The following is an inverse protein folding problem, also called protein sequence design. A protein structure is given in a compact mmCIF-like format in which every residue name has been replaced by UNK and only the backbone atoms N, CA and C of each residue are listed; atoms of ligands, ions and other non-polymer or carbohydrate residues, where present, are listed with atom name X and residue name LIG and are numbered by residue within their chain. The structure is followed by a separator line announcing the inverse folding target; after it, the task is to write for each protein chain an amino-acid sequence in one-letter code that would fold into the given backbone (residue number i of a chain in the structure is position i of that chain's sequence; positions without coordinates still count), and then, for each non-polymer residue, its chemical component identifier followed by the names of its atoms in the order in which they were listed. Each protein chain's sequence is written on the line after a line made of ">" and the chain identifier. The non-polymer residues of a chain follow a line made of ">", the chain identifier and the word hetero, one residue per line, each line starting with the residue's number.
data_IF_376332355699
#
_entry.id   IF_376332355699
#
_cell.length_a   1.000
_cell.length_b   1.000
_cell.length_c   1.000
_cell.angle_alpha   90.00
_cell.angle_beta   90.00
_cell.angle_gamma   90.00
#
_symmetry.space_group_name_H-M   'P 1'
#
loop_
_entity.id
_entity.type
_entity.pdbx_description
1 polymer ?
#
# COMPACT_ATOMS: atom_id res chain seq x y z
N UNK A 1 -52.77 -42.40 -7.63
CA UNK A 1 -52.19 -41.87 -9.16
C UNK A 1 -51.88 -40.41 -9.09
N UNK A 2 -50.60 -40.24 -8.46
CA UNK A 2 -50.35 -38.79 -7.94
C UNK A 2 -48.93 -38.88 -7.81
N UNK A 3 -47.95 -39.55 -8.08
CA UNK A 3 -46.85 -40.24 -7.47
C UNK A 3 -45.94 -39.87 -8.63
N UNK A 4 -46.23 -39.89 -10.11
CA UNK A 4 -45.86 -40.51 -11.25
C UNK A 4 -45.24 -39.55 -12.20
N UNK A 5 -46.08 -38.31 -11.54
CA UNK A 5 -45.93 -36.74 -12.68
C UNK A 5 -44.69 -36.38 -12.22
N UNK A 6 -43.78 -36.07 -11.09
CA UNK A 6 -42.84 -35.21 -10.69
C UNK A 6 -41.69 -35.69 -10.84
N UNK A 7 -41.32 -36.90 -11.92
CA UNK A 7 -40.17 -37.56 -11.78
C UNK A 7 -39.34 -37.34 -13.60
N UNK A 8 -40.64 -36.69 -14.85
CA UNK A 8 -40.45 -36.07 -15.12
C UNK A 8 -39.90 -34.70 -15.69
N UNK A 9 -40.10 -34.01 -14.56
CA UNK A 9 -39.43 -32.54 -14.69
C UNK A 9 -38.26 -32.18 -14.63
N UNK A 10 -37.58 -33.26 -13.77
CA UNK A 10 -36.36 -33.20 -13.53
C UNK A 10 -35.08 -33.49 -14.19
N UNK A 11 -35.67 -34.53 -15.46
CA UNK A 11 -34.71 -34.87 -16.34
C UNK A 11 -35.12 -33.96 -17.38
N UNK A 12 -35.78 -33.09 -17.54
CA UNK A 12 -35.02 -32.30 -19.21
C UNK A 12 -34.85 -30.55 -18.60
N UNK A 13 -34.03 -30.64 -17.58
CA UNK A 13 -33.06 -29.43 -17.41
C UNK A 13 -31.21 -29.33 -17.38
N UNK A 14 -31.36 -30.73 -17.68
CA UNK A 14 -30.28 -31.49 -17.69
C UNK A 14 -28.93 -31.69 -19.57
N UNK A 15 -29.81 -30.58 -20.07
CA UNK A 15 -29.06 -30.49 -21.49
C UNK A 15 -29.54 -29.64 -22.44
N UNK A 16 -28.81 -28.52 -22.02
CA UNK A 16 -28.08 -27.60 -22.80
C UNK A 16 -27.38 -26.34 -21.86
N UNK A 17 -26.29 -26.61 -22.94
CA UNK A 17 -25.47 -25.18 -22.62
C UNK A 17 -23.72 -25.83 -23.06
N UNK A 18 -23.61 -26.35 -24.40
CA UNK A 18 -22.24 -26.56 -24.75
C UNK A 18 -21.56 -25.20 -24.54
N UNK A 19 -19.92 -25.11 -24.56
CA UNK A 19 -19.05 -24.68 -25.26
C UNK A 19 -19.17 -22.67 -24.51
N UNK A 20 -18.71 -22.31 -23.88
CA UNK A 20 -17.98 -20.93 -24.38
C UNK A 20 -16.42 -21.35 -23.48
N UNK A 21 -15.48 -21.78 -23.99
CA UNK A 21 -14.08 -21.25 -23.78
C UNK A 21 -13.73 -19.92 -23.71
N UNK A 22 -13.55 -19.35 -22.56
CA UNK A 22 -12.85 -17.48 -22.74
C UNK A 22 -11.51 -18.00 -22.66
N UNK A 23 -11.11 -17.51 -24.04
CA UNK A 23 -9.89 -17.27 -24.59
C UNK A 23 -8.98 -16.59 -23.55
N UNK A 24 -7.74 -17.28 -23.26
CA UNK A 24 -6.21 -16.72 -22.37
C UNK A 24 -6.29 -16.19 -23.41
N UNK A 25 -6.09 -14.46 -23.62
CA UNK A 25 -4.87 -13.80 -24.37
C UNK A 25 -3.92 -13.77 -23.56
N UNK A 26 -2.90 -14.87 -23.75
CA UNK A 26 -1.38 -14.94 -23.23
C UNK A 26 -0.75 -13.46 -24.73
N UNK A 27 -0.34 -12.22 -24.03
CA UNK A 27 0.16 -11.22 -24.72
C UNK A 27 1.45 -11.74 -24.83
N UNK A 28 2.26 -12.75 -25.81
CA UNK A 28 3.48 -12.77 -26.34
C UNK A 28 4.24 -11.64 -26.40
N UNK A 29 4.57 -10.58 -25.66
CA UNK A 29 5.70 -10.05 -25.77
C UNK A 29 7.22 -10.40 -26.43
N UNK A 30 6.61 -10.08 -27.64
CA UNK A 30 8.03 -10.12 -28.61
C UNK A 30 9.23 -9.57 -27.83
N UNK A 31 10.06 -10.34 -27.72
CA UNK A 31 11.73 -9.46 -26.92
C UNK A 31 12.05 -8.56 -28.44
N UNK A 32 11.85 -7.50 -27.92
CA UNK A 32 12.54 -6.05 -28.45
C UNK A 32 14.22 -6.53 -28.91
N UNK A 33 14.70 -6.08 -29.38
CA UNK A 33 16.44 -6.26 -29.80
C UNK A 33 16.80 -4.67 -28.66
N UNK A 34 17.20 -5.81 -27.89
CA UNK A 34 18.31 -4.36 -27.08
C UNK A 34 19.08 -3.52 -28.29
N UNK A 35 19.01 -2.70 -28.33
CA UNK A 35 19.91 -1.63 -29.49
C UNK A 35 20.61 -0.88 -27.96
N UNK A 36 22.14 -1.33 -27.72
CA UNK A 36 22.93 -0.59 -27.37
C UNK A 36 22.58 0.69 -27.17
N UNK A 37 22.34 1.56 -26.08
CA UNK A 37 22.45 3.40 -26.14
C UNK A 37 24.15 3.63 -26.74
N UNK A 38 24.17 4.18 -27.95
CA UNK A 38 25.59 4.92 -28.41
C UNK A 38 26.04 5.66 -26.99
N UNK A 39 27.51 5.30 -26.94
CA UNK A 39 28.48 5.66 -25.88
C UNK A 39 28.21 7.42 -26.15
N UNK A 40 26.96 8.47 -25.78
CA UNK A 40 27.90 10.15 -25.39
C UNK A 40 28.10 10.40 -24.64
N UNK A 41 29.42 10.17 -25.55
CA UNK A 41 30.75 11.18 -24.85
C UNK A 41 30.03 12.40 -23.63
N UNK A 42 30.52 12.53 -22.36
CA UNK A 42 29.89 13.30 -21.70
C UNK A 42 30.32 14.94 -22.61
N UNK A 43 29.09 15.58 -22.40
CA UNK A 43 29.06 17.27 -23.01
C UNK A 43 29.65 17.53 -22.14
N UNK A 44 30.61 18.26 -22.22
CA UNK A 44 31.62 19.36 -21.47
C UNK A 44 30.53 20.48 -20.74
N UNK A 45 30.12 20.69 -19.09
CA UNK A 45 29.33 21.18 -18.75
C UNK A 45 29.56 22.59 -19.55
N UNK A 46 28.45 23.40 -19.76
CA UNK A 46 28.84 25.12 -20.25
C UNK A 46 28.77 25.75 -18.82
N UNK A 47 30.11 26.13 -18.37
CA UNK A 47 30.58 26.78 -17.94
C UNK A 47 30.00 28.40 -18.32
N UNK A 48 29.12 28.77 -17.73
CA UNK A 48 28.94 30.50 -17.75
C UNK A 48 29.99 31.19 -17.41
N UNK A 49 30.83 32.08 -18.33
CA UNK A 49 31.49 32.91 -17.28
C UNK A 49 31.43 34.03 -16.45
N UNK A 50 30.40 33.36 -15.76
CA UNK A 50 30.12 33.76 -14.01
C UNK A 50 30.49 32.77 -13.61
N UNK A 51 30.72 31.65 -13.44
CA UNK A 51 30.64 30.24 -12.68
C UNK A 51 32.24 30.43 -12.68
N UNK A 52 33.09 31.67 -13.32
CA UNK A 52 34.47 31.52 -12.79
C UNK A 52 34.82 32.58 -12.24
N UNK A 53 33.05 33.76 -11.36
CA UNK A 53 33.68 34.60 -10.48
C UNK A 53 33.75 34.03 -9.35
N UNK A 54 34.97 34.12 -7.95
CA UNK A 54 34.73 33.79 -6.96
C UNK A 54 33.56 34.37 -6.42
N UNK A 55 33.09 33.78 -5.18
CA UNK A 55 32.01 34.03 -4.79
C UNK A 55 32.36 34.80 -3.50
N UNK A 56 31.15 36.29 -3.73
CA UNK A 56 31.90 37.13 -2.59
C UNK A 56 31.63 36.07 -0.84
N UNK A 57 32.40 36.59 0.18
CA UNK A 57 32.22 36.02 1.77
C UNK A 57 30.27 36.00 1.89
N UNK A 58 30.26 35.49 3.03
CA UNK A 58 28.66 35.44 3.57
C UNK A 58 28.68 36.58 4.22
N UNK A 59 29.72 37.66 4.69
CA UNK A 59 29.88 38.05 5.89
C UNK A 59 29.11 39.59 5.36
N UNK A 60 29.78 39.50 3.80
CA UNK A 60 29.06 41.09 3.10
C UNK A 60 27.49 41.10 1.92
N UNK A 61 27.28 39.93 2.45
CA UNK A 61 25.64 39.34 1.83
C UNK A 61 25.04 39.09 2.88
N UNK A 62 25.53 38.81 4.13
CA UNK A 62 23.90 38.55 5.10
C UNK A 62 23.36 39.95 5.97
N UNK A 63 22.22 39.59 5.89
CA UNK A 63 21.65 40.91 6.80
C UNK A 63 21.49 40.39 8.03
N UNK A 64 21.35 41.71 9.30
CA UNK A 64 21.46 41.54 10.12
C UNK A 64 20.24 40.40 11.33
N UNK A 65 19.33 40.18 10.27
CA UNK A 65 18.44 38.85 10.90
C UNK A 65 19.09 37.92 10.49
N UNK A 66 20.19 37.86 10.02
CA UNK A 66 20.78 36.20 9.90
C UNK A 66 20.05 35.20 8.87
N UNK A 67 19.27 35.74 8.30
CA UNK A 67 18.45 35.16 6.80
C UNK A 67 18.99 34.92 5.93
N UNK A 68 19.23 33.70 5.46
CA UNK A 68 19.68 32.99 4.05
C UNK A 68 18.40 33.14 3.04
N UNK A 69 18.38 34.31 2.04
CA UNK A 69 16.92 34.41 1.43
C UNK A 69 17.72 34.48 -0.17
N UNK A 70 17.02 34.59 -1.01
CA UNK A 70 17.47 34.37 -2.87
C UNK A 70 18.17 35.52 -3.22
N UNK A 71 18.07 36.82 -2.40
CA UNK A 71 18.80 37.93 -2.02
C UNK A 71 20.61 37.68 -1.39
N UNK A 72 20.73 36.87 -0.77
CA UNK A 72 21.95 36.75 -0.05
C UNK A 72 22.30 35.64 -1.02
N UNK A 73 22.18 35.09 -1.69
CA UNK A 73 22.45 33.97 -2.92
C UNK A 73 22.81 34.99 -4.02
N UNK A 74 22.00 35.81 -4.44
CA UNK A 74 22.54 36.55 -5.23
C UNK A 74 23.40 37.39 -5.26
N UNK A 75 23.69 37.96 -4.46
CA UNK A 75 25.12 38.95 -3.49
C UNK A 75 26.11 38.05 -3.65
N UNK A 76 25.91 36.96 -3.46
CA UNK A 76 27.44 36.35 -3.13
C UNK A 76 27.78 35.27 -4.74
N UNK A 77 26.71 34.88 -5.39
CA UNK A 77 26.86 34.31 -6.24
C UNK A 77 26.31 34.63 -7.65
N UNK A 78 26.24 35.75 -7.56
CA UNK A 78 25.44 36.38 -9.38
C UNK A 78 24.52 36.64 -9.48
N UNK A 79 23.08 36.58 -10.71
CA UNK A 79 21.74 35.94 -10.85
C UNK A 79 21.88 34.48 -11.03
N UNK A 80 21.24 34.47 -10.57
CA UNK A 80 20.61 32.80 -10.91
C UNK A 80 19.46 32.75 -12.19
N UNK A 81 19.59 31.85 -13.07
CA UNK A 81 19.06 31.73 -14.25
C UNK A 81 17.21 31.53 -13.52
N UNK A 82 16.36 32.18 -13.41
CA UNK A 82 14.70 31.61 -13.31
C UNK A 82 14.55 31.00 -14.23
N UNK A 83 14.12 29.71 -13.33
CA UNK A 83 13.18 28.51 -14.47
C UNK A 83 11.82 29.45 -15.02
N UNK A 84 12.51 29.68 -16.34
CA UNK A 84 11.24 30.25 -16.95
C UNK A 84 10.69 28.75 -17.92
N UNK A 85 9.48 29.23 -17.45
CA UNK A 85 8.06 28.48 -18.30
C UNK A 85 8.48 28.34 -19.71
N UNK A 86 9.25 27.68 -20.27
CA UNK A 86 9.55 27.45 -21.37
C UNK A 86 8.63 26.02 -21.87
N UNK A 87 7.39 26.47 -22.63
CA UNK A 87 6.64 25.67 -23.39
C UNK A 87 7.18 24.39 -24.48
N UNK A 88 8.50 24.99 -24.88
CA UNK A 88 9.23 24.16 -25.63
C UNK A 88 10.28 23.31 -25.06
N UNK A 89 10.48 23.39 -23.73
CA UNK A 89 11.26 22.65 -22.62
C UNK A 89 11.20 21.16 -22.73
N UNK A 90 11.67 20.18 -23.51
CA UNK A 90 11.58 18.95 -23.51
C UNK A 90 12.80 18.89 -22.41
N UNK A 91 12.12 18.60 -21.35
CA UNK A 91 12.96 17.82 -20.02
C UNK A 91 14.12 16.48 -20.29
N UNK A 92 15.08 16.44 -19.96
CA UNK A 92 16.17 15.20 -20.27
C UNK A 92 15.36 13.92 -19.95
N UNK A 93 14.47 13.86 -20.23
CA UNK A 93 13.47 12.75 -18.85
C UNK A 93 12.63 12.19 -20.40
N UNK A 94 12.17 11.68 -21.01
CA UNK A 94 11.14 11.10 -21.94
C UNK A 94 9.82 10.95 -21.22
N UNK A 95 8.90 11.81 -22.11
CA UNK A 95 7.32 11.33 -21.42
C UNK A 95 6.76 10.39 -20.86
N UNK A 96 7.15 9.19 -21.48
CA UNK A 96 7.16 7.90 -20.91
C UNK A 96 7.48 7.99 -19.18
N UNK A 97 8.97 8.06 -19.20
CA UNK A 97 9.40 7.89 -18.14
C UNK A 97 8.68 9.15 -16.80
N UNK A 98 8.85 9.72 -17.25
CA UNK A 98 8.05 11.08 -16.28
C UNK A 98 6.86 10.42 -15.97
N UNK A 99 5.94 9.78 -16.76
CA UNK A 99 4.80 8.96 -16.84
C UNK A 99 4.58 8.25 -15.59
N UNK A 100 5.40 7.76 -15.75
CA UNK A 100 5.95 5.92 -15.39
C UNK A 100 6.26 6.67 -13.62
N UNK A 101 7.32 7.23 -13.64
CA UNK A 101 8.15 8.17 -11.97
C UNK A 101 6.86 8.67 -12.02
N UNK A 102 5.86 9.71 -12.54
CA UNK A 102 4.95 10.56 -11.62
C UNK A 102 3.58 9.58 -11.09
N UNK A 103 3.69 7.67 -11.97
CA UNK A 103 2.96 7.04 -11.80
C UNK A 103 3.25 6.02 -10.38
N UNK A 104 4.37 5.91 -10.48
CA UNK A 104 5.04 5.57 -9.15
C UNK A 104 5.47 6.19 -7.83
N UNK A 105 5.74 7.76 -7.94
CA UNK A 105 5.66 8.72 -7.20
C UNK A 105 4.39 9.17 -6.91
N UNK A 106 2.74 8.78 -6.94
CA UNK A 106 2.13 8.91 -6.78
C UNK A 106 1.98 7.87 -5.38
N UNK A 107 1.93 8.60 -4.27
CA UNK A 107 1.76 7.39 -3.18
C UNK A 107 1.11 6.39 -2.98
N UNK A 108 1.23 5.14 -3.94
CA UNK A 108 0.08 4.21 -3.48
C UNK A 108 -1.24 4.26 -3.87
N UNK A 109 -1.59 5.21 -4.72
CA UNK A 109 -2.65 5.50 -4.86
C UNK A 109 -3.77 5.34 -3.81
N UNK A 110 -3.90 6.10 -2.45
CA UNK A 110 -4.51 5.91 -1.58
C UNK A 110 -5.41 4.38 -1.66
N UNK A 111 -4.84 3.86 -0.50
CA UNK A 111 -5.29 2.51 0.06
C UNK A 111 -6.45 4.04 0.88
N UNK A 112 -7.77 2.66 0.25
CA UNK A 112 -8.70 3.94 0.81
C UNK A 112 -8.84 4.37 1.72
N UNK A 113 -8.77 5.27 2.41
CA UNK A 113 -9.37 6.07 3.85
C UNK A 113 -10.88 5.42 3.70
N UNK A 114 -11.29 4.36 3.48
CA UNK A 114 -12.32 3.59 4.29
C UNK A 114 -12.09 4.07 5.30
N UNK A 115 -12.64 4.65 6.42
CA UNK A 115 -12.48 4.77 7.95
C UNK A 115 -12.80 3.90 8.37
N UNK A 116 -11.42 3.49 8.30
CA UNK A 116 -11.63 1.72 8.73
C UNK A 116 -11.31 1.96 10.50
N UNK A 117 -12.36 0.97 10.92
CA UNK A 117 -12.85 1.69 12.58
C UNK A 117 -11.31 0.87 13.16
N UNK A 118 -10.46 1.33 13.66
CA UNK A 118 -9.03 0.79 14.24
C UNK A 118 -9.26 0.24 15.50
N UNK A 119 -9.42 -1.23 15.74
CA UNK A 119 -8.93 -1.50 16.67
C UNK A 119 -7.68 -1.52 17.24
N UNK A 120 -7.72 -1.47 18.58
CA UNK A 120 -6.26 -2.27 19.41
C UNK A 120 -6.48 -3.13 20.58
N UNK A 121 -5.38 -4.39 20.86
CA UNK A 121 -5.97 -4.79 21.90
C UNK A 121 -4.39 -5.33 22.35
N UNK A 122 -4.40 -5.55 23.50
CA UNK A 122 -3.41 -6.08 24.07
C UNK A 122 -3.18 -7.79 24.12
N UNK A 123 -2.12 -7.82 23.18
CA UNK A 123 -2.07 -9.36 22.77
C UNK A 123 -1.05 -10.55 23.45
N UNK A 124 -1.20 -11.39 24.31
CA UNK A 124 0.18 -12.26 24.27
C UNK A 124 1.40 -12.44 23.30
N UNK A 125 2.23 -12.81 23.37
CA UNK A 125 2.89 -13.66 22.55
C UNK A 125 2.41 -14.87 22.86
N UNK A 126 2.45 -15.99 21.58
CA UNK A 126 2.24 -17.45 21.51
C UNK A 126 3.03 -18.16 22.46
N UNK A 127 4.12 -17.88 22.99
CA UNK A 127 4.87 -19.00 23.89
C UNK A 127 4.76 -18.06 25.33
N UNK A 128 3.80 -16.98 25.59
CA UNK A 128 3.50 -16.81 26.74
C UNK A 128 4.50 -15.87 27.91
N UNK A 129 5.54 -15.15 27.09
CA UNK A 129 6.11 -14.49 27.86
C UNK A 129 6.24 -12.88 28.36
N UNK A 130 5.73 -12.47 26.82
CA UNK A 130 5.66 -11.05 26.44
C UNK A 130 4.15 -10.64 26.14
N UNK A 131 4.25 -9.39 26.04
CA UNK A 131 2.62 -8.74 25.52
C UNK A 131 2.84 -7.86 24.40
N UNK A 132 2.49 -7.86 23.38
CA UNK A 132 2.26 -7.01 22.47
C UNK A 132 0.90 -6.34 22.05
N UNK A 133 1.16 -4.84 21.84
CA UNK A 133 0.36 -3.83 21.73
C UNK A 133 0.07 -4.07 20.41
N UNK A 134 -0.98 -4.69 19.70
CA UNK A 134 -1.68 -4.98 18.68
C UNK A 134 -2.82 -4.02 17.78
N UNK A 135 -2.04 -3.59 16.89
CA UNK A 135 -3.71 -2.72 15.70
C UNK A 135 -4.43 -3.53 14.64
N UNK A 136 -5.48 -3.24 14.04
CA UNK A 136 -5.77 -4.05 13.35
C UNK A 136 -7.34 -3.08 12.34
N UNK A 137 -7.15 -3.25 11.50
CA UNK A 137 -8.73 -2.57 10.55
C UNK A 137 -9.82 -3.47 10.94
N UNK A 138 -11.05 -2.74 10.68
CA UNK A 138 -12.01 -3.65 10.53
C UNK A 138 -13.33 -3.27 9.71
N UNK A 139 -13.61 -3.63 8.38
CA UNK A 139 -14.18 -3.39 7.87
C UNK A 139 -15.93 -3.82 7.76
N UNK A 140 -16.88 -3.72 7.82
CA UNK A 140 -17.92 -4.47 7.78
C UNK A 140 -18.23 -5.67 8.75
N UNK A 141 -17.48 -5.60 10.15
CA UNK A 141 -17.52 -6.31 11.14
C UNK A 141 -16.91 -7.91 10.58
N UNK A 142 -15.81 -7.54 9.92
CA UNK A 142 -14.65 -8.36 9.65
C UNK A 142 -13.28 -7.91 9.83
N UNK A 143 -12.41 -8.89 10.55
CA UNK A 143 -11.15 -8.34 10.90
C UNK A 143 -10.28 -8.43 9.15
N UNK A 144 -9.55 -7.13 9.03
CA UNK A 144 -8.70 -7.38 7.63
C UNK A 144 -7.11 -7.66 7.79
N UNK A 145 -7.06 -8.99 7.98
CA UNK A 145 -6.28 -10.09 8.73
C UNK A 145 -4.69 -9.54 8.07
N UNK A 146 -4.54 -8.55 6.79
CA UNK A 146 -3.66 -7.84 6.19
C UNK A 146 -3.20 -6.23 6.88
N UNK A 147 -4.15 -5.91 8.13
CA UNK A 147 -3.60 -5.01 9.29
C UNK A 147 -3.17 -5.31 10.24
N UNK A 148 -3.30 -6.79 10.49
CA UNK A 148 -3.00 -7.05 12.01
C UNK A 148 -1.65 -7.15 12.22
N UNK A 149 -1.36 -6.37 13.78
CA UNK A 149 -0.06 -5.82 13.80
C UNK A 149 0.88 -4.69 12.91
N UNK A 150 -0.14 -3.89 11.90
CA UNK A 150 0.32 -2.99 11.08
C UNK A 150 1.18 -1.68 11.91
N UNK A 151 0.75 -1.48 13.14
CA UNK A 151 1.95 -0.60 13.66
C UNK A 151 3.31 -0.89 13.97
N UNK A 152 3.66 -2.32 13.91
CA UNK A 152 4.71 -2.90 14.16
C UNK A 152 5.45 -2.75 12.71
N UNK A 153 7.08 -2.55 12.24
CA UNK A 153 7.63 -2.47 10.98
C UNK A 153 7.69 -4.24 9.94
N UNK A 154 6.88 -4.41 9.08
CA UNK A 154 6.86 -5.63 8.34
C UNK A 154 8.22 -5.80 8.47
N UNK A 155 8.07 -7.58 8.69
CA UNK A 155 9.41 -8.38 8.29
C UNK A 155 10.06 -8.59 9.75
N UNK A 156 9.62 -7.40 11.09
CA UNK A 156 10.49 -7.54 11.98
C UNK A 156 10.03 -8.72 12.93
N UNK A 157 10.82 -8.88 13.94
CA UNK A 157 10.42 -10.12 15.32
C UNK A 157 9.28 -9.91 15.84
N UNK A 158 8.77 -8.79 16.12
CA UNK A 158 7.85 -8.15 16.80
C UNK A 158 6.42 -8.07 15.73
N UNK A 159 6.89 -8.00 14.73
CA UNK A 159 5.90 -7.95 13.68
C UNK A 159 4.98 -9.58 13.61
N UNK A 160 6.41 -10.43 13.32
CA UNK A 160 5.69 -11.96 13.20
C UNK A 160 5.53 -12.70 14.43
N UNK A 161 6.32 -12.35 15.45
CA UNK A 161 5.37 -12.74 16.99
C UNK A 161 4.17 -12.32 17.31
N UNK A 162 3.84 -10.86 16.96
CA UNK A 162 2.56 -10.24 17.37
C UNK A 162 1.60 -10.99 16.24
N UNK A 163 1.52 -11.51 15.29
CA UNK A 163 0.78 -11.76 14.25
C UNK A 163 0.82 -13.51 14.77
N UNK A 164 1.66 -14.10 15.32
CA UNK A 164 1.43 -15.56 15.94
C UNK A 164 0.52 -15.27 16.88
N UNK A 165 0.60 -14.25 17.92
CA UNK A 165 -0.40 -14.20 19.02
C UNK A 165 -1.74 -13.86 19.13
N UNK A 166 -1.65 -12.80 18.08
CA UNK A 166 -3.41 -12.61 17.18
C UNK A 166 -3.97 -13.24 16.69
N UNK A 167 -3.00 -14.62 16.24
CA UNK A 167 -3.94 -15.92 15.89
C UNK A 167 -4.91 -16.33 17.18
N UNK A 168 -4.27 -16.73 18.40
CA UNK A 168 -4.31 -17.62 19.35
C UNK A 168 -5.64 -16.36 20.14
N UNK A 169 -5.27 -15.40 19.98
CA UNK A 169 -6.29 -14.34 20.46
C UNK A 169 -7.42 -14.13 20.15
N UNK A 170 -7.62 -13.95 18.43
CA UNK A 170 -9.02 -14.32 17.93
C UNK A 170 -9.59 -15.35 18.27
N UNK A 171 -8.83 -16.53 18.08
CA UNK A 171 -9.85 -17.93 18.36
C UNK A 171 -10.50 -17.87 19.84
N UNK A 172 -9.68 -17.05 20.85
CA UNK A 172 -9.68 -17.08 22.21
C UNK A 172 -11.13 -16.26 22.13
N UNK A 173 -11.07 -14.92 21.85
CA UNK A 173 -12.01 -14.36 21.59
C UNK A 173 -13.01 -15.01 20.87
N UNK A 174 -13.20 -15.55 19.78
CA UNK A 174 -14.28 -16.56 18.90
C UNK A 174 -15.23 -17.06 20.07
N UNK A 175 -14.25 -18.02 21.03
CA UNK A 175 -14.98 -18.69 21.87
C UNK A 175 -15.46 -18.11 22.70
N UNK A 176 -14.89 -16.76 23.45
CA UNK A 176 -15.28 -16.13 25.06
C UNK A 176 -16.92 -15.41 24.19
N UNK A 177 -17.01 -14.90 22.58
CA UNK A 177 -18.11 -14.16 22.33
C UNK A 177 -18.83 -15.64 22.17
N UNK A 178 -18.94 -16.57 21.47
CA UNK A 178 -19.49 -17.64 20.83
C UNK A 178 -20.37 -17.95 22.33
N UNK A 179 -19.46 -17.93 23.67
CA UNK A 179 -20.17 -18.64 24.73
C UNK A 179 -21.35 -17.07 25.80
N UNK A 180 -20.81 -15.77 25.37
CA UNK A 180 -21.92 -14.95 25.48
C UNK A 180 -23.38 -14.80 24.79
N UNK A 181 -22.78 -14.93 23.17
CA UNK A 181 -24.13 -14.71 22.47
C UNK A 181 -25.15 -16.25 22.81
N UNK A 182 -24.67 -17.60 23.17
CA UNK A 182 -25.27 -18.56 23.80
C UNK A 182 -25.62 -18.20 24.79
N UNK A 183 -25.58 -16.77 26.24
CA UNK A 183 -26.26 -17.13 26.67
C UNK A 183 -26.97 -15.91 26.93
N UNK A 184 -27.12 -14.73 26.55
CA UNK A 184 -27.54 -13.69 25.98
C UNK A 184 -28.39 -13.23 24.58
N UNK A 185 -27.85 -14.09 23.84
CA UNK A 185 -28.82 -13.88 22.74
C UNK A 185 -28.72 -12.52 22.02
N UNK A 186 -28.25 -11.71 22.05
CA UNK A 186 -28.03 -10.26 21.55
C UNK A 186 -27.15 -10.09 20.57
N UNK A 187 -27.71 -9.49 19.06
CA UNK A 187 -26.83 -9.26 18.20
C UNK A 187 -25.68 -9.29 18.30
N UNK A 188 -25.41 -7.90 18.93
CA UNK A 188 -24.10 -6.87 19.60
C UNK A 188 -23.23 -8.28 19.99
N UNK A 189 -23.79 -9.60 20.53
CA UNK A 189 -22.59 -10.37 20.99
C UNK A 189 -22.50 -11.34 19.51
N UNK A 190 -23.56 -11.65 18.90
CA UNK A 190 -23.42 -12.69 17.61
C UNK A 190 -22.37 -11.89 16.67
N UNK A 191 -22.71 -10.61 16.69
CA UNK A 191 -21.85 -9.56 15.67
C UNK A 191 -20.15 -10.22 16.31
N UNK A 192 -19.90 -9.34 17.82
CA UNK A 192 -18.78 -9.58 17.88
C UNK A 192 -18.05 -11.46 17.72
N UNK A 193 -19.18 -12.20 18.01
CA UNK A 193 -18.48 -14.07 17.72
C UNK A 193 -18.59 -13.75 16.15
N UNK A 194 -18.97 -13.80 15.32
CA UNK A 194 -18.84 -13.81 13.64
C UNK A 194 -17.50 -12.85 13.78
N UNK A 195 -17.37 -11.77 13.80
CA UNK A 195 -16.00 -10.61 13.77
C UNK A 195 -14.50 -11.23 14.11
N UNK A 196 -14.63 -12.17 15.09
CA UNK A 196 -13.53 -12.84 15.80
C UNK A 196 -13.24 -14.56 15.41
N UNK A 197 -14.22 -15.32 15.26
CA UNK A 197 -14.37 -16.49 14.18
C UNK A 197 -14.09 -16.46 12.77
N UNK A 198 -14.29 -15.46 12.57
CA UNK A 198 -14.00 -15.05 11.07
C UNK A 198 -12.33 -15.14 11.00
N UNK A 199 -11.89 -14.09 11.65
CA UNK A 199 -10.44 -13.76 11.73
C UNK A 199 -9.47 -14.98 12.50
N UNK A 200 -9.83 -15.78 13.38
CA UNK A 200 -9.54 -17.00 13.91
C UNK A 200 -9.51 -17.97 13.31
N UNK A 201 -10.57 -17.95 12.38
CA UNK A 201 -10.44 -19.18 11.06
C UNK A 201 -9.31 -18.62 9.94
N UNK A 202 -9.85 -17.48 9.38
CA UNK A 202 -9.16 -17.46 7.95
C UNK A 202 -7.84 -16.69 7.92
N UNK A 203 -7.69 -16.39 9.24
CA UNK A 203 -6.50 -15.32 9.49
C UNK A 203 -4.84 -16.20 9.63
N UNK A 204 -3.93 -15.79 8.69
CA UNK A 204 -2.57 -16.42 8.18
C UNK A 204 -1.50 -15.47 9.28
N UNK A 205 -1.16 -16.05 9.67
CA UNK A 205 -0.10 -15.54 11.09
C UNK A 205 1.38 -14.79 10.15
N UNK A 206 1.49 -15.76 9.15
CA UNK A 206 2.71 -15.90 8.52
C UNK A 206 3.09 -14.69 6.96
N UNK A 207 1.38 -14.65 6.58
CA UNK A 207 1.58 -14.01 5.77
C UNK A 207 0.05 -14.18 4.67
#
# INVERSE_FOLDING_TARGET
>A
MLLVLIAGAIYLLSNSGVLLQSAVSQATAKPHPITKPAISNPVPPIYTSDALIAPKSLADCIKPDNIIDEAVATCRYGHFPRASNDPTAQGMVTESYMARYKADQQPARTKRITAYNIETATIWQWDGKRTYAAEWAINDNRIDGSSVCGNYRRGSIEYRECRKGAKVYFREKCREWGKRWSADHQDASKAMEQRFCSAGDGFNPLG
#
